data_IF_147156979186
#
_entry.id   IF_147156979186
#
_cell.length_a   1.000
_cell.length_b   1.000
_cell.length_c   1.000
_cell.angle_alpha   90.00
_cell.angle_beta   90.00
_cell.angle_gamma   90.00
#
_symmetry.space_group_name_H-M   'P 1'
#
loop_
_entity.id
_entity.type
_entity.pdbx_description
1 polymer ?
#
# COMPACT_ATOMS: atom_id res chain seq x y z
N UNK A 1 -14.01 -14.37 22.19
CA UNK A 1 -12.88 -13.44 22.38
C UNK A 1 -14.03 -12.08 23.14
N UNK A 2 -13.39 -12.42 24.29
CA UNK A 2 -14.23 -11.28 25.29
C UNK A 2 -14.47 -9.80 25.06
N UNK A 3 -15.05 -9.24 24.61
CA UNK A 3 -14.95 -8.07 24.56
C UNK A 3 -14.53 -7.02 25.24
N UNK A 4 -14.79 -7.08 26.53
CA UNK A 4 -14.47 -6.46 27.47
C UNK A 4 -13.11 -6.26 27.80
N UNK A 5 -11.92 -6.79 27.24
CA UNK A 5 -10.91 -6.58 27.39
C UNK A 5 -9.78 -5.61 26.61
N UNK A 6 -10.39 -5.44 25.61
CA UNK A 6 -10.13 -4.26 24.09
C UNK A 6 -10.57 -3.24 24.49
N UNK A 7 -10.65 -2.44 25.93
CA UNK A 7 -11.60 -1.15 25.70
C UNK A 7 -11.10 -0.61 27.02
N UNK A 8 -9.74 -0.89 27.28
CA UNK A 8 -8.88 -0.19 28.18
C UNK A 8 -7.64 0.17 27.51
N UNK A 9 -6.80 0.76 28.04
CA UNK A 9 -5.57 1.03 27.83
C UNK A 9 -4.52 0.04 27.30
N UNK A 10 -4.81 -0.91 28.36
CA UNK A 10 -3.64 -1.74 28.12
C UNK A 10 -4.36 -3.06 27.16
N UNK A 11 -5.80 -3.13 26.82
CA UNK A 11 -6.51 -3.95 25.86
C UNK A 11 -5.81 -3.28 24.32
N UNK A 12 -6.14 -2.12 24.47
CA UNK A 12 -5.23 -1.37 23.05
C UNK A 12 -4.32 -1.83 22.77
N UNK A 13 -2.94 -2.35 23.25
CA UNK A 13 -1.61 -2.15 23.23
C UNK A 13 -1.40 -3.57 22.83
N UNK A 14 -2.42 -4.54 23.77
CA UNK A 14 -2.59 -6.06 23.69
C UNK A 14 -2.87 -6.15 22.41
N UNK A 15 -3.62 -5.30 21.65
CA UNK A 15 -4.44 -5.29 20.35
C UNK A 15 -2.97 -5.06 19.35
N UNK A 16 -2.86 -4.04 19.65
CA UNK A 16 -1.64 -3.40 18.56
C UNK A 16 -0.83 -4.57 18.65
N UNK A 17 -0.12 -4.96 19.49
CA UNK A 17 1.23 -6.13 19.57
C UNK A 17 0.55 -7.29 18.89
N UNK A 18 -0.44 -7.92 18.89
CA UNK A 18 -1.52 -9.25 18.57
C UNK A 18 -1.32 -9.09 16.78
N UNK A 19 -1.77 -7.87 16.73
CA UNK A 19 -2.22 -7.06 14.88
C UNK A 19 -0.87 -7.00 14.37
N UNK A 20 -0.25 -6.74 15.08
CA UNK A 20 1.49 -6.42 14.42
C UNK A 20 2.32 -7.97 14.33
N UNK A 21 2.02 -8.39 14.94
CA UNK A 21 2.39 -10.34 15.33
C UNK A 21 1.98 -11.19 13.68
N UNK A 22 0.45 -10.74 13.48
CA UNK A 22 -0.17 -11.15 12.55
C UNK A 22 -0.39 -10.57 11.32
N UNK A 23 0.20 -9.43 10.81
CA UNK A 23 0.77 -8.58 10.21
C UNK A 23 2.64 -8.99 9.72
N UNK A 24 3.18 -9.57 10.42
CA UNK A 24 4.28 -10.19 10.24
C UNK A 24 4.26 -11.43 9.83
N UNK A 25 3.31 -12.71 10.30
CA UNK A 25 2.94 -13.66 9.94
C UNK A 25 2.43 -13.63 8.28
N UNK A 26 1.44 -12.66 7.90
CA UNK A 26 1.02 -12.31 6.29
C UNK A 26 2.02 -11.83 5.81
N UNK A 27 2.86 -10.79 6.13
CA UNK A 27 4.35 -10.73 5.19
C UNK A 27 4.97 -11.70 4.67
N UNK A 28 5.54 -12.84 5.99
CA UNK A 28 6.34 -13.94 5.66
C UNK A 28 5.61 -14.95 4.83
N UNK A 29 4.25 -15.08 4.74
CA UNK A 29 3.17 -16.48 4.00
C UNK A 29 3.18 -15.34 2.48
N UNK A 30 3.57 -14.45 2.42
CA UNK A 30 3.13 -13.66 1.06
C UNK A 30 4.42 -12.96 0.37
N UNK A 31 4.20 -12.81 -1.03
CA UNK A 31 5.20 -11.80 -2.10
C UNK A 31 5.69 -10.76 -1.07
N UNK A 32 6.55 -10.13 -1.52
CA UNK A 32 6.76 -9.31 -0.70
C UNK A 32 5.99 -7.55 -1.07
N UNK A 33 5.91 -6.72 -0.87
CA UNK A 33 4.88 -5.78 -1.33
C UNK A 33 3.72 -6.21 -2.10
N UNK A 34 2.93 -7.21 -1.88
CA UNK A 34 1.54 -7.97 -2.19
C UNK A 34 0.70 -7.52 -1.90
N UNK A 35 -0.32 -7.26 -3.00
CA UNK A 35 -1.93 -6.69 -2.45
C UNK A 35 -2.59 -7.10 -1.33
N UNK A 36 -2.48 -8.14 -0.99
CA UNK A 36 -2.80 -8.94 0.00
C UNK A 36 -1.96 -8.49 1.41
N UNK A 37 -0.38 -7.85 1.33
CA UNK A 37 -0.22 -7.52 2.56
C UNK A 37 -0.47 -6.14 2.68
N UNK A 38 -0.40 -5.37 1.56
CA UNK A 38 -0.88 -3.83 1.77
C UNK A 38 -2.19 -3.55 2.12
N UNK A 39 -3.40 -4.72 1.83
CA UNK A 39 -4.57 -4.71 2.11
C UNK A 39 -5.04 -4.68 3.81
N UNK A 40 -4.04 -5.73 3.99
CA UNK A 40 -3.68 -6.07 5.45
C UNK A 40 -3.41 -4.86 6.16
N UNK A 41 -2.53 -3.93 5.73
CA UNK A 41 -1.72 -2.85 6.21
C UNK A 41 -2.96 -1.34 6.35
N UNK A 42 -4.16 -1.31 5.28
CA UNK A 42 -4.83 -0.40 5.11
C UNK A 42 -6.09 -0.94 6.69
N UNK A 43 -6.32 -2.31 6.54
CA UNK A 43 -7.68 -2.80 7.07
C UNK A 43 -6.90 -2.78 8.88
N UNK A 44 -5.55 -2.68 9.23
CA UNK A 44 -4.96 -2.21 10.40
C UNK A 44 -5.13 -0.71 10.54
N UNK A 45 -5.11 0.39 9.64
CA UNK A 45 -5.13 1.60 9.86
C UNK A 45 -6.75 1.43 10.49
N UNK A 46 -7.17 1.03 9.84
CA UNK A 46 -9.17 1.51 10.29
C UNK A 46 -9.46 0.85 11.08
N UNK A 47 -8.96 -0.43 11.42
CA UNK A 47 -9.30 -1.31 13.14
C UNK A 47 -8.56 -0.36 14.04
N UNK A 48 -7.86 -0.26 13.81
CA UNK A 48 -7.01 0.67 15.16
C UNK A 48 -7.74 1.98 14.88
N UNK A 49 -7.84 2.90 14.18
CA UNK A 49 -9.11 4.16 14.26
C UNK A 49 -10.51 3.98 14.91
N UNK A 50 -11.33 2.43 14.69
CA UNK A 50 -12.02 2.33 15.14
C UNK A 50 -12.06 2.05 16.91
N UNK A 51 -10.75 1.34 16.96
CA UNK A 51 -10.29 0.71 18.69
C UNK A 51 -10.24 2.03 18.90
N UNK A 52 -9.54 2.79 18.64
CA UNK A 52 -9.01 4.46 19.13
C UNK A 52 -10.39 5.39 19.43
N UNK A 53 -11.21 5.52 18.52
CA UNK A 53 -12.55 6.23 18.52
C UNK A 53 -13.61 5.56 20.31
N UNK A 54 -13.35 4.25 19.88
CA UNK A 54 -14.12 3.18 20.75
C UNK A 54 -13.31 3.53 22.39
N UNK A 55 -12.15 3.52 22.25
CA UNK A 55 -11.52 3.64 23.57
C UNK A 55 -11.37 5.40 24.10
N UNK A 56 -11.31 6.20 23.51
CA UNK A 56 -12.06 7.56 23.79
C UNK A 56 -13.44 7.90 24.53
N UNK A 57 -14.19 6.79 24.13
CA UNK A 57 -15.59 7.05 24.21
C UNK A 57 -15.79 6.67 25.70
N UNK A 58 -14.91 5.30 26.36
CA UNK A 58 -14.76 4.62 27.45
C UNK A 58 -14.41 5.68 28.63
N UNK A 59 -12.82 6.34 28.12
CA UNK A 59 -11.83 6.51 28.97
C UNK A 59 -12.75 8.11 29.64
N UNK A 60 -14.02 8.68 28.66
CA UNK A 60 -14.31 9.93 29.25
C UNK A 60 -13.37 11.21 29.33
N UNK A 61 -12.54 11.43 28.26
CA UNK A 61 -11.29 12.67 28.68
C UNK A 61 -12.46 13.44 28.81
N UNK A 62 -11.30 14.73 29.08
CA UNK A 62 -11.49 15.74 29.22
C UNK A 62 -11.64 16.79 27.96
N UNK A 63 -13.44 17.67 27.29
CA UNK A 63 -13.59 18.12 26.40
C UNK A 63 -12.34 19.21 26.15
N UNK A 64 -11.57 19.20 24.97
CA UNK A 64 -11.43 20.08 23.78
C UNK A 64 -10.20 20.30 24.41
N UNK A 65 -9.63 19.37 24.82
CA UNK A 65 -7.84 19.46 26.05
C UNK A 65 -7.14 18.66 24.15
N UNK A 66 -5.96 19.32 24.30
CA UNK A 66 -4.42 18.86 23.25
C UNK A 66 -4.79 17.94 22.62
N UNK A 67 -5.41 16.75 23.13
CA UNK A 67 -5.72 15.43 22.55
C UNK A 67 -6.80 15.35 21.23
N UNK A 68 -7.82 15.92 21.32
CA UNK A 68 -8.33 16.35 20.40
C UNK A 68 -7.73 16.72 18.75
N UNK A 69 -7.31 18.07 19.29
CA UNK A 69 -6.52 18.69 18.09
C UNK A 69 -5.45 17.74 17.48
N UNK A 70 -4.91 17.05 18.66
CA UNK A 70 -3.71 15.79 17.62
C UNK A 70 -4.46 14.76 17.00
N UNK A 71 -5.69 14.07 17.69
CA UNK A 71 -6.48 13.21 16.50
C UNK A 71 -6.93 14.21 15.58
N UNK A 72 -7.35 15.47 14.94
CA UNK A 72 -7.72 15.67 13.88
C UNK A 72 -6.75 16.11 13.29
N UNK A 73 -5.41 16.78 13.73
CA UNK A 73 -4.42 16.31 12.63
C UNK A 73 -3.82 15.17 12.02
N UNK A 74 -3.99 14.30 12.85
CA UNK A 74 -3.63 13.10 12.40
C UNK A 74 -4.32 12.72 11.52
N UNK A 75 -5.66 12.28 11.76
CA UNK A 75 -6.69 12.08 10.77
C UNK A 75 -6.44 13.01 9.30
N UNK A 76 -6.14 14.04 9.60
CA UNK A 76 -6.57 15.08 8.45
C UNK A 76 -5.43 14.99 7.59
N UNK A 77 -4.27 14.44 8.19
CA UNK A 77 -2.74 13.67 7.79
C UNK A 77 -2.73 11.83 6.47
N UNK A 78 -3.81 11.36 7.77
CA UNK A 78 -4.05 10.15 7.25
C UNK A 78 -5.12 10.06 5.97
N UNK A 79 -5.95 11.04 5.87
CA UNK A 79 -6.94 11.38 4.84
C UNK A 79 -6.26 11.82 3.39
N UNK A 80 -5.21 12.81 3.83
CA UNK A 80 -4.07 13.50 2.46
C UNK A 80 -3.32 12.15 1.72
N UNK A 81 -3.20 11.49 2.77
CA UNK A 81 -2.01 10.55 2.25
C UNK A 81 -2.98 9.27 1.48
N UNK A 82 -4.04 9.13 1.95
CA UNK A 82 -4.89 8.11 1.83
C UNK A 82 -5.35 8.20 0.36
N UNK A 83 -5.81 10.02 -0.30
CA UNK A 83 -5.87 10.46 -1.55
C UNK A 83 -4.97 10.35 -2.40
N UNK A 84 -3.84 10.40 -2.13
CA UNK A 84 -2.80 10.44 -2.87
C UNK A 84 -2.67 8.96 -3.38
N UNK A 85 -2.60 7.98 -2.53
CA UNK A 85 -2.71 6.03 -2.98
C UNK A 85 -3.79 6.29 -3.61
N UNK A 86 -5.03 6.24 -3.61
CA UNK A 86 -5.97 6.84 -4.76
C UNK A 86 -5.63 7.18 -5.98
N UNK A 87 -5.57 8.45 -6.16
CA UNK A 87 -4.53 9.20 -7.32
C UNK A 87 -3.72 8.17 -8.27
N UNK A 88 -2.92 7.52 -7.18
CA UNK A 88 -1.44 6.46 -7.31
C UNK A 88 -2.12 5.54 -8.22
N UNK A 89 -3.24 5.17 -7.79
CA UNK A 89 -4.19 3.65 -8.35
C UNK A 89 -5.25 3.98 -9.07
N UNK A 90 -5.67 5.08 -9.18
CA UNK A 90 -6.64 5.19 -10.52
C UNK A 90 -5.30 5.68 -11.71
N UNK A 91 -4.16 6.00 -11.73
CA UNK A 91 -2.98 6.42 -12.99
C UNK A 91 -2.93 4.37 -13.48
N UNK A 92 -3.28 3.77 -12.61
CA UNK A 92 -2.85 2.11 -13.12
C UNK A 92 -4.18 1.59 -13.92
N UNK A 93 -5.38 2.41 -13.78
CA UNK A 93 -6.15 1.82 -15.13
C UNK A 93 -5.89 2.10 -15.91
N UNK A 94 -4.92 2.54 -16.50
CA UNK A 94 -5.06 2.74 -18.13
C UNK A 94 -3.69 2.45 -18.68
N UNK A 95 -3.22 1.71 -17.91
CA UNK A 95 -2.21 0.22 -18.12
C UNK A 95 -2.64 -0.57 -17.91
N UNK A 96 -3.61 -1.13 -17.20
CA UNK A 96 -4.21 -2.28 -17.18
C UNK A 96 -5.54 -2.03 -18.29
N UNK A 97 -5.94 -1.27 -18.61
CA UNK A 97 -7.19 -1.16 -20.05
C UNK A 97 -5.81 -1.54 -21.31
N UNK A 98 -4.91 -0.93 -21.13
CA UNK A 98 -3.73 -1.40 -22.50
C UNK A 98 -3.13 -2.68 -22.84
N UNK A 99 -2.74 -3.09 -21.07
CA UNK A 99 -2.34 -4.51 -21.34
C UNK A 99 -3.31 -5.23 -21.76
N UNK A 100 -5.05 -5.25 -21.21
CA UNK A 100 -6.56 -5.96 -21.41
C UNK A 100 -6.83 -6.25 -23.22
N UNK A 101 -6.49 -4.84 -23.52
CA UNK A 101 -6.80 -4.50 -25.28
C UNK A 101 -5.61 -5.45 -26.14
N UNK A 102 -4.26 -5.08 -25.39
CA UNK A 102 -3.18 -6.54 -26.02
C UNK A 102 -3.56 -7.78 -26.01
N UNK A 103 -3.93 -8.61 -24.66
CA UNK A 103 -4.23 -9.94 -24.62
C UNK A 103 -5.80 -10.42 -25.36
N UNK A 104 -6.66 -9.25 -25.59
CA UNK A 104 -7.68 -9.64 -26.29
C UNK A 104 -7.16 -9.76 -27.90
N UNK A 105 -6.25 -8.57 -28.44
CA UNK A 105 -6.39 -8.38 -29.54
C UNK A 105 -5.31 -9.70 -30.45
N UNK A 106 -4.51 -10.72 -29.08
CA UNK A 106 -4.47 -11.45 -29.04
C UNK A 106 -5.03 -13.04 -29.43
N UNK A 107 -6.54 -12.72 -28.91
CA UNK A 107 -7.16 -13.99 -28.45
C UNK A 107 -8.23 -14.63 -29.92
N UNK A 108 -8.05 -13.64 -30.84
CA UNK A 108 -8.72 -13.93 -32.14
C UNK A 108 -7.67 -14.53 -33.17
N UNK A 109 -8.37 -15.84 -33.39
CA UNK A 109 -8.25 -16.82 -34.48
C UNK A 109 -7.36 -16.43 -35.77
N UNK A 110 -6.41 -14.94 -36.44
CA UNK A 110 -6.28 -14.30 -37.34
C UNK A 110 -4.76 -13.68 -37.19
N UNK A 111 -4.02 -14.44 -36.55
CA UNK A 111 -2.60 -14.01 -35.62
C UNK A 111 -1.96 -13.96 -36.83
N UNK A 112 -1.90 -14.04 -37.43
CA UNK A 112 -0.58 -13.75 -38.69
C UNK A 112 -1.16 -12.47 -40.06
N UNK A 113 -2.10 -11.77 -39.60
CA UNK A 113 -2.26 -10.19 -40.17
C UNK A 113 -1.82 -9.15 -39.70
N UNK A 114 -1.67 -9.43 -38.14
CA UNK A 114 -2.05 -7.65 -37.43
C UNK A 114 -0.60 -8.19 -36.34
N UNK A 115 0.25 -8.64 -36.68
CA UNK A 115 1.69 -8.48 -36.01
C UNK A 115 2.04 -7.04 -35.40
N UNK A 116 2.22 -5.99 -36.78
CA UNK A 116 2.56 -4.71 -36.80
C UNK A 116 1.84 -4.01 -35.57
N UNK A 117 0.20 -4.21 -35.31
CA UNK A 117 -0.66 -3.33 -34.70
C UNK A 117 -0.17 -4.02 -33.27
N UNK A 118 -0.48 -5.15 -33.00
CA UNK A 118 -0.11 -5.84 -31.75
C UNK A 118 0.84 -5.41 -31.02
N UNK A 119 2.66 -5.26 -31.76
CA UNK A 119 3.63 -4.85 -31.18
C UNK A 119 3.75 -3.24 -30.82
N UNK A 120 2.52 -2.58 -31.50
CA UNK A 120 2.14 -1.23 -31.39
C UNK A 120 1.48 -1.34 -30.19
N UNK A 121 0.76 -1.85 -30.05
CA UNK A 121 -0.44 -1.53 -28.63
C UNK A 121 0.29 -2.13 -27.71
N UNK A 122 1.53 -3.06 -27.52
CA UNK A 122 2.68 -3.49 -26.49
C UNK A 122 3.52 -2.46 -26.31
N UNK A 123 3.75 -1.84 -27.27
CA UNK A 123 4.42 -0.43 -26.95
C UNK A 123 4.16 0.83 -26.36
N UNK A 124 2.60 0.79 -26.74
CA UNK A 124 1.61 1.99 -26.12
C UNK A 124 1.98 1.25 -24.34
N UNK A 125 0.86 0.11 -24.47
CA UNK A 125 0.96 -0.61 -23.08
C UNK A 125 2.24 -0.13 -22.12
N UNK A 126 3.51 -0.44 -22.58
CA UNK A 126 4.72 0.17 -22.00
C UNK A 126 5.26 0.99 -21.99
N UNK A 127 4.31 2.27 -22.43
CA UNK A 127 4.31 3.48 -22.51
C UNK A 127 3.42 3.78 -21.32
N UNK A 128 2.66 3.76 -21.13
CA UNK A 128 1.56 3.84 -20.02
C UNK A 128 2.36 3.42 -18.45
N UNK A 129 3.24 2.42 -18.65
CA UNK A 129 3.22 1.46 -17.38
C UNK A 129 4.89 2.78 -17.11
N UNK A 130 5.47 3.12 -17.69
CA UNK A 130 6.17 4.33 -17.87
C UNK A 130 5.65 5.58 -16.94
N UNK A 131 4.54 6.05 -17.70
CA UNK A 131 4.07 6.84 -18.03
C UNK A 131 3.71 7.24 -15.95
N UNK A 132 3.24 6.49 -15.72
CA UNK A 132 2.61 5.80 -14.48
C UNK A 132 3.99 5.88 -13.43
N UNK A 133 4.97 5.43 -13.69
CA UNK A 133 6.06 5.50 -12.37
C UNK A 133 6.53 7.05 -12.52
N UNK A 134 6.19 8.18 -14.19
CA UNK A 134 6.74 8.99 -13.55
C UNK A 134 5.78 10.08 -12.90
N UNK A 135 4.15 9.87 -13.24
CA UNK A 135 3.29 10.72 -12.62
C UNK A 135 3.51 10.39 -10.83
N UNK A 136 3.46 9.27 -10.71
CA UNK A 136 3.80 8.69 -9.16
C UNK A 136 4.88 8.98 -8.27
N UNK A 137 6.19 9.27 -9.21
CA UNK A 137 7.06 9.59 -8.86
C UNK A 137 6.98 11.27 -8.73
N UNK A 138 6.48 12.02 -9.23
CA UNK A 138 5.84 13.26 -9.04
C UNK A 138 4.98 13.61 -7.69
N UNK A 139 3.89 12.74 -7.94
CA UNK A 139 3.28 12.20 -6.62
C UNK A 139 4.40 12.22 -5.38
N UNK A 140 4.71 11.46 -5.07
CA UNK A 140 5.92 10.82 -4.29
C UNK A 140 6.71 12.31 -3.83
N UNK A 141 7.24 12.91 -5.03
CA UNK A 141 8.40 13.80 -4.87
C UNK A 141 7.39 15.41 -4.19
N UNK A 142 6.09 15.64 -4.93
CA UNK A 142 5.38 17.03 -4.77
C UNK A 142 4.52 16.67 -3.59
N UNK A 143 4.18 15.67 -3.05
CA UNK A 143 2.77 15.59 -2.10
C UNK A 143 3.28 14.98 -0.89
N UNK A 144 3.76 13.52 -0.68
CA UNK A 144 4.25 12.70 -0.34
C UNK A 144 5.80 13.25 0.73
N UNK A 145 6.09 14.01 0.70
CA UNK A 145 8.01 14.37 0.91
C UNK A 145 8.00 15.35 1.51
N UNK A 146 6.36 16.36 1.17
CA UNK A 146 6.22 17.40 1.64
C UNK A 146 5.28 17.03 2.88
N UNK A 147 4.91 16.10 3.65
CA UNK A 147 4.06 15.15 4.84
C UNK A 147 4.99 15.67 5.99
N UNK A 148 4.56 16.19 6.77
CA UNK A 148 5.97 16.03 7.93
C UNK A 148 6.01 14.62 8.76
N UNK A 149 5.20 13.83 8.65
CA UNK A 149 5.89 12.17 8.98
C UNK A 149 6.82 12.04 8.40
N UNK A 150 7.69 12.71 7.02
CA UNK A 150 8.28 12.44 5.97
C UNK A 150 9.51 12.83 6.12
N UNK A 151 9.43 14.24 6.86
CA UNK A 151 10.53 15.09 7.09
C UNK A 151 10.38 14.71 9.09
N UNK A 152 9.94 14.63 9.41
CA UNK A 152 10.34 14.51 11.42
C UNK A 152 10.83 13.40 11.81
N UNK A 153 11.08 12.23 10.36
CA UNK A 153 12.06 10.88 11.62
C UNK A 153 13.26 11.73 11.61
N UNK A 154 13.94 12.46 11.41
CA UNK A 154 15.24 13.64 12.31
C UNK A 154 14.70 13.97 13.46
N UNK A 155 13.78 14.07 14.07
CA UNK A 155 13.83 15.20 15.09
C UNK A 155 13.35 14.52 16.09
N UNK A 156 12.47 13.08 16.48
CA UNK A 156 11.86 12.39 17.47
C UNK A 156 13.06 11.46 18.22
N UNK A 157 14.36 12.35 18.45
CA UNK A 157 15.14 11.69 19.52
C UNK A 157 15.30 12.78 20.59
N UNK A 158 14.58 13.89 20.35
CA UNK A 158 14.74 15.46 21.59
C UNK A 158 13.57 14.91 22.78
N UNK A 159 12.40 14.41 22.04
CA UNK A 159 11.15 14.38 23.18
C UNK A 159 10.95 13.48 23.73
N UNK A 160 11.60 12.46 24.23
CA UNK A 160 11.88 11.19 25.12
C UNK A 160 12.33 11.15 26.15
N UNK A 161 12.94 12.45 26.68
CA UNK A 161 13.39 13.03 28.55
C UNK A 161 12.26 13.80 28.78
N UNK A 162 11.32 13.10 29.17
CA UNK A 162 9.95 13.79 30.07
C UNK A 162 8.71 12.89 30.39
N UNK A 163 8.62 12.15 31.03
CA UNK A 163 7.96 12.49 32.55
C UNK A 163 7.59 11.02 33.06
N UNK A 164 7.76 11.19 34.35
CA UNK A 164 7.45 9.85 35.26
C UNK A 164 5.40 9.99 35.63
N UNK A 165 4.97 9.28 35.65
CA UNK A 165 4.54 8.74 37.10
C UNK A 165 2.70 9.76 37.04
N UNK A 166 1.94 8.93 36.59
CA UNK A 166 0.61 9.33 37.70
C UNK A 166 -1.15 9.86 36.93
N UNK A 167 -1.79 9.47 37.24
CA UNK A 167 -3.10 9.77 36.53
C UNK A 167 -3.51 8.93 35.16
N UNK A 168 -5.06 8.52 34.75
CA UNK A 168 -5.03 7.65 33.48
C UNK A 168 -5.60 8.73 32.22
N UNK A 169 -4.96 9.63 32.24
CA UNK A 169 -4.56 10.54 31.54
C UNK A 169 -2.84 10.35 30.83
N UNK A 170 -2.65 9.96 31.24
CA UNK A 170 -0.73 9.56 30.46
C UNK A 170 -0.64 8.26 29.83
N UNK A 171 -1.74 7.62 30.50
CA UNK A 171 -2.19 6.36 29.58
C UNK A 171 -2.60 6.20 28.28
N UNK A 172 -3.68 7.55 27.74
CA UNK A 172 -4.19 7.45 26.72
C UNK A 172 -3.14 8.83 25.39
N UNK A 173 -2.28 8.92 26.48
CA UNK A 173 -1.28 10.26 25.23
C UNK A 173 -0.37 9.16 25.19
N UNK A 174 0.13 8.20 25.58
CA UNK A 174 0.92 6.73 25.34
C UNK A 174 -0.20 6.45 24.15
N UNK A 175 -0.95 6.02 24.54
CA UNK A 175 -2.07 5.18 22.74
C UNK A 175 -1.35 6.01 21.69
N UNK A 176 -2.01 7.78 22.06
CA UNK A 176 -1.96 8.40 20.91
C UNK A 176 -0.54 8.64 19.96
N UNK A 177 0.51 8.64 21.00
CA UNK A 177 1.57 8.29 20.59
C UNK A 177 1.91 6.86 19.40
N UNK A 178 1.64 6.39 20.04
CA UNK A 178 1.98 4.75 19.67
C UNK A 178 1.02 5.06 18.52
N UNK A 179 0.02 5.37 18.81
CA UNK A 179 -1.27 5.51 17.21
C UNK A 179 -0.08 6.07 16.06
N UNK A 180 0.05 7.02 16.56
CA UNK A 180 1.10 8.32 15.37
C UNK A 180 2.27 7.43 15.19
N UNK A 181 3.10 6.88 15.39
CA UNK A 181 4.23 6.06 15.11
C UNK A 181 3.58 5.08 14.03
N UNK A 182 2.54 4.11 14.56
CA UNK A 182 2.17 2.72 13.72
C UNK A 182 1.50 3.68 12.38
N UNK A 183 0.46 4.38 12.45
CA UNK A 183 0.15 5.18 11.51
C UNK A 183 1.50 6.03 10.25
N UNK A 184 2.68 6.15 10.72
CA UNK A 184 3.72 6.41 9.99
C UNK A 184 3.96 5.48 9.44
N UNK A 185 4.29 4.12 10.18
CA UNK A 185 4.59 2.95 9.59
C UNK A 185 4.04 3.03 8.68
N UNK A 186 3.08 2.35 8.85
CA UNK A 186 1.91 2.46 7.52
C UNK A 186 1.50 3.05 6.79
N UNK A 187 1.77 4.16 6.64
CA UNK A 187 1.45 4.99 6.10
C UNK A 187 2.67 5.05 5.05
N UNK A 188 4.37 4.89 5.61
CA UNK A 188 5.20 4.37 4.84
C UNK A 188 5.41 3.39 3.93
N UNK A 189 4.93 2.24 4.79
CA UNK A 189 4.73 1.27 3.78
C UNK A 189 3.82 1.14 2.71
N UNK A 190 2.36 1.90 2.72
CA UNK A 190 1.32 2.00 1.47
C UNK A 190 2.07 2.71 0.42
N UNK A 191 3.14 3.75 1.04
CA UNK A 191 3.19 4.96 0.03
C UNK A 191 4.14 4.43 -0.91
N UNK A 192 5.43 3.43 -0.13
CA UNK A 192 6.42 2.53 -1.19
C UNK A 192 5.78 1.70 -1.41
N UNK A 193 4.47 1.05 -1.20
CA UNK A 193 4.32 0.14 -1.80
C UNK A 193 3.33 0.46 -3.29
N UNK A 194 2.31 1.66 -2.86
CA UNK A 194 1.45 1.60 -3.72
C UNK A 194 1.59 3.24 -4.68
N UNK A 195 2.53 3.83 -3.91
CA UNK A 195 2.27 5.13 -4.67
C UNK A 195 4.43 4.65 -5.74
N UNK A 196 4.88 5.33 -4.80
CA UNK A 196 6.61 4.92 -5.71
C UNK A 196 7.87 5.06 -4.26
N UNK A 197 8.87 4.12 -4.78
CA UNK A 197 9.97 3.48 -3.56
C UNK A 197 11.08 5.20 -4.45
N UNK A 198 11.29 5.70 -3.33
CA UNK A 198 12.72 6.51 -2.52
C UNK A 198 14.00 5.80 -2.12
N UNK A 199 14.54 5.31 -2.76
CA UNK A 199 16.03 4.61 -2.05
C UNK A 199 16.66 5.58 -1.41
N UNK A 200 17.52 5.84 0.10
CA UNK A 200 18.13 6.15 0.53
C UNK A 200 17.64 7.20 1.47
N UNK A 201 16.67 7.79 1.69
CA UNK A 201 15.71 8.31 2.77
C UNK A 201 14.96 7.87 3.78
N UNK A 202 14.82 7.00 3.37
CA UNK A 202 14.06 5.88 4.72
C UNK A 202 14.64 4.81 5.20
N UNK A 203 15.43 4.69 5.11
CA UNK A 203 16.01 2.94 5.61
C UNK A 203 17.16 3.09 6.86
N UNK A 204 17.57 4.84 6.93
CA UNK A 204 18.58 5.10 8.37
C UNK A 204 17.52 5.77 9.08
N UNK A 205 16.28 6.20 9.01
CA UNK A 205 15.60 7.22 9.58
C UNK A 205 14.41 6.85 10.85
N UNK A 206 13.31 5.73 10.67
CA UNK A 206 13.41 5.23 11.36
C UNK A 206 13.63 4.31 12.63
N UNK A 207 14.30 4.99 13.14
CA UNK A 207 15.02 4.44 14.59
C UNK A 207 14.56 4.42 16.13
N UNK A 208 13.41 5.08 16.01
CA UNK A 208 12.50 5.75 17.30
C UNK A 208 10.87 4.83 17.47
N UNK A 209 10.88 3.51 17.82
CA UNK A 209 10.03 2.94 18.17
C UNK A 209 9.68 2.23 19.15
N UNK A 210 9.04 2.25 20.28
CA UNK A 210 9.09 1.14 21.16
C UNK A 210 8.66 -0.20 21.47
N UNK A 211 7.87 -0.44 20.06
CA UNK A 211 7.35 -1.72 19.95
C UNK A 211 8.38 -2.81 19.74
N UNK A 212 8.80 -3.77 19.82
CA UNK A 212 9.80 -4.84 18.91
C UNK A 212 9.31 -5.46 18.02
N UNK A 213 7.87 -5.38 18.12
CA UNK A 213 7.59 -6.18 16.11
C UNK A 213 7.27 -5.10 15.31
N UNK A 214 7.13 -3.81 15.49
CA UNK A 214 7.14 -2.68 14.67
C UNK A 214 8.47 -2.28 13.88
N UNK A 215 9.66 -2.61 15.10
CA UNK A 215 10.90 -1.97 14.48
C UNK A 215 11.50 -3.76 13.61
N UNK A 216 11.28 -4.66 13.89
CA UNK A 216 11.09 -6.10 13.18
C UNK A 216 10.65 -5.97 11.92
N UNK A 217 9.49 -5.51 11.53
CA UNK A 217 8.87 -5.33 10.70
C UNK A 217 9.36 -4.44 9.52
N UNK A 218 9.54 -3.54 10.40
CA UNK A 218 10.26 -2.09 9.48
C UNK A 218 12.20 -2.60 8.95
N UNK A 219 12.42 -3.16 9.50
CA UNK A 219 13.95 -3.63 9.67
C UNK A 219 13.50 -4.45 8.40
N UNK A 220 12.28 -5.78 8.50
CA UNK A 220 12.26 -6.68 7.51
C UNK A 220 12.47 -6.47 6.23
N UNK A 221 11.09 -5.11 6.04
CA UNK A 221 10.61 -4.53 5.18
C UNK A 221 11.94 -3.59 4.04
N UNK A 222 12.88 -3.18 4.88
CA UNK A 222 14.04 -2.32 4.85
C UNK A 222 14.77 -3.10 3.76
N UNK A 223 15.26 -4.20 4.63
CA UNK A 223 16.45 -5.47 4.27
C UNK A 223 15.39 -5.95 2.68
N UNK A 224 14.31 -6.03 2.96
CA UNK A 224 13.86 -6.70 1.16
C UNK A 224 14.09 -5.74 0.49
N UNK A 225 13.79 -4.22 0.39
CA UNK A 225 13.93 -3.34 -0.13
C UNK A 225 15.47 -3.52 -0.86
N UNK A 226 16.46 -3.68 -0.04
CA UNK A 226 17.80 -3.89 -0.62
C UNK A 226 18.11 -5.02 -1.25
N UNK A 227 17.21 -6.11 -1.09
CA UNK A 227 17.95 -7.20 -1.42
C UNK A 227 16.71 -7.18 -3.10
N UNK A 228 15.87 -6.48 -2.62
CA UNK A 228 15.09 -6.45 -4.01
C UNK A 228 15.83 -5.88 -5.71
N UNK A 229 17.02 -5.13 -5.71
CA UNK A 229 17.46 -4.62 -6.47
C UNK A 229 16.56 -3.21 -6.90
N UNK A 230 15.28 -3.61 -6.66
CA UNK A 230 14.17 -2.32 -7.37
C UNK A 230 15.23 -0.97 -6.59
N UNK A 231 16.10 -0.44 -7.06
CA UNK A 231 16.38 0.85 -6.73
C UNK A 231 15.12 2.59 -6.96
N UNK A 232 14.52 2.16 -7.94
CA UNK A 232 13.19 3.63 -7.44
C UNK A 232 12.54 2.55 -8.76
N UNK A 233 10.97 2.91 -8.01
CA UNK A 233 9.77 2.60 -8.67
C UNK A 233 8.68 1.82 -7.93
N UNK A 234 7.61 1.57 -8.30
CA UNK A 234 6.47 1.03 -7.33
C UNK A 234 6.89 -0.91 -7.22
N UNK A 235 6.95 -0.38 -5.80
CA UNK A 235 7.32 -1.71 -5.40
C UNK A 235 6.24 -2.75 -5.48
N UNK A 236 5.25 -2.72 -5.32
CA UNK A 236 3.40 -3.58 -5.42
C UNK A 236 4.33 -4.83 -6.63
N UNK A 237 3.90 -6.36 -5.94
CA UNK A 237 4.34 -7.08 -6.65
C UNK A 237 3.46 -7.47 -7.89
N UNK A 238 2.11 -7.02 -8.06
CA UNK A 238 1.16 -7.45 -8.67
C UNK A 238 1.53 -6.71 -9.89
N UNK A 239 1.57 -5.18 -9.92
CA UNK A 239 2.15 -4.22 -10.75
C UNK A 239 3.47 -5.09 -11.13
N UNK A 240 3.93 -5.02 -10.74
CA UNK A 240 5.67 -5.80 -11.05
C UNK A 240 5.21 -6.95 -11.91
N UNK A 241 5.07 -7.82 -11.30
CA UNK A 241 4.29 -9.23 -12.46
C UNK A 241 3.58 -9.21 -13.24
N UNK A 242 2.68 -7.89 -13.58
CA UNK A 242 2.11 -7.57 -15.19
C UNK A 242 2.88 -6.79 -16.18
N UNK A 243 3.70 -6.25 -15.61
CA UNK A 243 4.98 -5.64 -16.07
C UNK A 243 6.09 -6.54 -16.42
N UNK A 244 5.75 -7.70 -15.98
CA UNK A 244 7.19 -8.73 -16.38
C UNK A 244 6.14 -9.61 -17.26
N UNK A 245 5.10 -9.64 -17.33
CA UNK A 245 4.17 -10.50 -18.35
C UNK A 245 4.06 -10.30 -19.21
N UNK A 246 3.63 -8.90 -19.71
CA UNK A 246 3.88 -8.12 -20.87
C UNK A 246 5.24 -8.19 -21.84
N UNK A 247 6.53 -8.21 -20.63
CA UNK A 247 7.74 -8.01 -21.51
C UNK A 247 7.84 -9.48 -22.22
N UNK A 248 6.73 -10.72 -21.53
CA UNK A 248 7.51 -11.96 -21.18
C UNK A 248 6.60 -12.31 -22.90
N UNK A 249 5.26 -11.72 -22.86
CA UNK A 249 4.20 -11.71 -24.07
C UNK A 249 5.36 -11.23 -25.53
N UNK A 250 5.83 -10.16 -25.38
CA UNK A 250 6.47 -9.64 -26.11
C UNK A 250 7.49 -10.53 -26.65
N UNK A 251 9.06 -10.91 -26.11
CA UNK A 251 9.25 -11.28 -26.20
C UNK A 251 9.51 -12.89 -26.71
N UNK A 252 8.15 -13.36 -26.58
CA UNK A 252 7.34 -15.01 -27.33
C UNK A 252 6.95 -14.32 -28.68
N UNK A 253 6.62 -13.23 -28.60
CA UNK A 253 6.20 -12.44 -30.04
C UNK A 253 7.32 -11.96 -31.06
N UNK A 254 8.35 -11.70 -30.69
CA UNK A 254 9.59 -11.48 -31.26
C UNK A 254 9.92 -12.78 -31.49
N UNK A 255 10.53 -13.84 -30.68
CA UNK A 255 10.80 -15.33 -30.96
C UNK A 255 10.26 -15.47 -32.04
N UNK A 256 8.43 -16.02 -32.04
CA UNK A 256 7.61 -16.43 -33.47
C UNK A 256 8.00 -16.03 -34.51
N UNK A 257 8.57 -14.30 -34.65
CA UNK A 257 8.68 -14.02 -35.62
C UNK A 257 10.25 -14.07 -36.05
N UNK A 258 10.72 -13.75 -35.44
CA UNK A 258 12.25 -13.98 -35.63
C UNK A 258 12.89 -15.04 -36.61
N UNK A 259 12.53 -16.10 -35.52
CA UNK A 259 12.81 -17.92 -35.63
C UNK A 259 11.65 -18.71 -37.31
N UNK A 260 10.84 -17.53 -38.08
CA UNK A 260 10.11 -17.81 -39.24
C UNK A 260 8.77 -19.23 -39.13
N UNK A 261 7.50 -19.00 -38.36
CA UNK A 261 6.53 -19.64 -38.03
C UNK A 261 6.66 -20.99 -38.90
N UNK A 262 7.65 -22.46 -38.32
CA UNK A 262 7.93 -23.17 -38.69
C UNK A 262 6.55 -24.54 -39.10
N UNK A 263 6.30 -25.09 -39.64
CA UNK A 263 5.20 -25.65 -39.91
C UNK A 263 5.12 -26.96 -39.59
N UNK A 264 4.33 -27.47 -38.73
CA UNK A 264 4.38 -29.15 -38.35
C UNK A 264 4.50 -28.57 -36.26
N UNK A 265 4.79 -29.35 -35.54
CA UNK A 265 4.73 -29.74 -34.34
C UNK A 265 5.47 -27.89 -33.87
N UNK A 266 6.83 -27.82 -34.35
CA UNK A 266 7.08 -26.53 -34.18
C UNK A 266 6.30 -25.43 -33.72
N UNK A 267 5.42 -25.33 -34.63
CA UNK A 267 4.40 -24.04 -34.86
C UNK A 267 3.09 -24.11 -33.66
N UNK A 268 2.84 -25.48 -33.61
CA UNK A 268 1.83 -25.97 -32.63
C UNK A 268 2.09 -25.58 -30.95
N UNK A 269 3.52 -25.84 -30.58
CA UNK A 269 4.68 -25.46 -29.40
C UNK A 269 4.30 -24.09 -29.36
N UNK A 270 5.31 -23.35 -30.32
CA UNK A 270 4.90 -21.83 -30.17
C UNK A 270 3.65 -21.06 -30.22
N UNK A 271 2.51 -21.61 -30.87
CA UNK A 271 0.98 -21.32 -30.26
C UNK A 271 0.72 -21.56 -29.33
N UNK A 272 0.99 -22.91 -28.33
CA UNK A 272 0.98 -22.87 -27.22
C UNK A 272 1.35 -21.88 -26.52
N UNK A 273 3.07 -21.72 -26.37
CA UNK A 273 3.51 -21.12 -25.89
C UNK A 273 2.63 -19.91 -25.57
N UNK A 274 2.65 -18.98 -27.26
CA UNK A 274 1.98 -17.83 -27.10
C UNK A 274 0.35 -17.26 -26.49
N UNK A 275 0.22 -18.84 -25.94
CA UNK A 275 -1.78 -18.39 -25.63
C UNK A 275 -1.66 -18.64 -23.89
N UNK A 276 -0.54 -19.48 -23.75
CA UNK A 276 -0.02 -19.15 -22.08
C UNK A 276 0.50 -17.59 -21.60
N UNK A 277 1.57 -17.33 -22.18
CA UNK A 277 1.87 -15.63 -22.24
C UNK A 277 0.53 -14.94 -22.08
N UNK A 278 -0.50 -14.98 -23.03
CA UNK A 278 -1.86 -14.37 -23.41
C UNK A 278 -2.32 -14.44 -21.74
N UNK A 279 -3.15 -15.53 -21.24
CA UNK A 279 -3.44 -16.00 -20.27
C UNK A 279 -2.97 -15.84 -19.03
N UNK A 280 -0.94 -15.77 -19.03
CA UNK A 280 -0.21 -14.91 -17.44
C UNK A 280 -0.62 -13.35 -17.84
N UNK A 281 -0.41 -12.86 -19.15
CA UNK A 281 -1.10 -11.44 -18.83
C UNK A 281 -2.56 -11.29 -18.60
N UNK A 282 -3.84 -11.78 -19.04
CA UNK A 282 -5.01 -12.11 -18.61
C UNK A 282 -4.91 -12.00 -17.08
N UNK A 283 -4.56 -12.83 -16.21
CA UNK A 283 -4.55 -13.13 -14.95
C UNK A 283 -3.71 -12.57 -14.09
N UNK A 284 -2.68 -11.86 -14.52
CA UNK A 284 -1.76 -10.83 -13.71
C UNK A 284 -2.46 -9.53 -13.73
N UNK A 285 -2.86 -9.17 -14.35
CA UNK A 285 -3.22 -7.92 -15.31
C UNK A 285 -5.03 -7.79 -14.40
N UNK A 286 -5.88 -8.77 -14.43
CA UNK A 286 -7.06 -8.92 -13.58
C UNK A 286 -7.04 -8.83 -12.40
N UNK A 287 -5.53 -9.58 -11.61
CA UNK A 287 -5.49 -9.36 -10.28
C UNK A 287 -4.90 -8.11 -10.08
N UNK A 288 -4.48 -7.41 -10.54
CA UNK A 288 -3.78 -6.16 -10.38
C UNK A 288 -5.23 -5.49 -10.17
N UNK A 289 -6.06 -5.57 -11.52
CA UNK A 289 -7.06 -4.18 -11.28
C UNK A 289 -7.85 -4.52 -10.37
N UNK A 290 -8.07 -5.62 -10.04
CA UNK A 290 -9.30 -6.07 -8.86
C UNK A 290 -8.85 -6.08 -7.75
N UNK A 291 -7.72 -6.30 -7.23
CA UNK A 291 -6.71 -5.52 -6.41
C UNK A 291 -6.64 -4.38 -5.85
N UNK A 292 -6.41 -3.49 -7.02
CA UNK A 292 -6.45 -1.68 -6.91
C UNK A 292 -8.04 -1.22 -6.76
N UNK A 293 -8.82 -2.07 -7.43
CA UNK A 293 -10.61 -1.26 -7.04
C UNK A 293 -10.73 -2.05 -5.33
N UNK A 294 -10.42 -3.06 -4.77
CA UNK A 294 -10.56 -3.35 -3.72
C UNK A 294 -9.30 -2.72 -2.74
N UNK A 295 -8.34 -2.19 -3.13
CA UNK A 295 -7.86 -1.46 -2.29
C UNK A 295 -8.37 0.20 -2.20
N UNK A 296 -8.83 0.89 -3.51
CA UNK A 296 -9.77 1.99 -3.24
C UNK A 296 -10.95 2.02 -2.26
N UNK A 297 -11.49 0.67 -2.24
CA UNK A 297 -12.66 0.55 -1.42
C UNK A 297 -12.74 0.22 -0.17
N UNK A 298 -11.34 0.03 0.33
CA UNK A 298 -10.89 -0.40 1.29
C UNK A 298 -10.48 1.06 1.98
N UNK A 299 -9.89 1.76 1.19
CA UNK A 299 -9.51 3.58 2.13
C UNK A 299 -11.16 4.13 1.49
N UNK A 300 -12.17 4.04 0.58
CA UNK A 300 -13.07 4.09 0.98
C UNK A 300 -14.00 4.27 1.91
N UNK A 301 -14.17 2.67 2.74
CA UNK A 301 -14.07 2.74 3.98
C UNK A 301 -13.60 3.22 5.43
N UNK A 302 -12.28 3.33 5.38
CA UNK A 302 -11.22 4.20 5.94
C UNK A 302 -12.07 5.56 6.11
N UNK A 303 -12.21 6.36 5.22
CA UNK A 303 -12.77 7.86 4.93
C UNK A 303 -14.33 8.03 5.56
N UNK A 304 -14.83 6.78 5.18
CA UNK A 304 -15.92 6.94 6.08
C UNK A 304 -15.82 6.97 7.93
N UNK A 305 -15.29 5.58 8.76
CA UNK A 305 -14.86 5.62 9.97
C UNK A 305 -14.19 6.70 10.11
N UNK A 306 -13.22 7.32 9.46
CA UNK A 306 -12.49 9.10 9.92
C UNK A 306 -13.74 10.08 10.21
N UNK A 307 -14.75 9.77 9.12
CA UNK A 307 -15.63 11.32 9.16
C UNK A 307 -16.92 10.80 10.70
N UNK A 308 -17.20 9.85 10.64
CA UNK A 308 -17.84 9.03 11.68
C UNK A 308 -17.59 9.13 13.18
N UNK A 309 -15.67 8.92 12.88
CA UNK A 309 -15.35 9.28 14.28
C UNK A 309 -14.85 10.68 14.61
N UNK A 310 -14.74 11.19 13.32
CA UNK A 310 -14.55 12.90 14.01
C UNK A 310 -15.93 13.70 14.18
N UNK A 311 -16.64 13.07 13.93
CA UNK A 311 -17.95 13.31 14.50
C UNK A 311 -18.75 13.36 15.55
N UNK A 312 -18.76 11.87 15.97
CA UNK A 312 -18.72 11.40 17.04
C UNK A 312 -17.46 11.76 17.99
N UNK A 313 -16.64 12.37 17.80
CA UNK A 313 -15.93 12.83 18.95
C UNK A 313 -16.14 14.45 19.55
N UNK A 314 -16.42 15.62 17.83
CA UNK A 314 -17.08 16.69 18.09
C UNK A 314 -17.90 16.62 19.23
N UNK A 315 -19.10 15.89 18.41
CA UNK A 315 -20.68 15.51 19.23
C UNK A 315 -19.97 15.35 20.75
N UNK A 316 -19.39 14.42 21.18
CA UNK A 316 -18.79 13.90 22.55
C UNK A 316 -18.45 15.50 23.00
N UNK A 317 -17.45 16.05 22.82
CA UNK A 317 -17.03 17.63 23.10
C UNK A 317 -18.01 18.33 22.90
N UNK A 318 -19.55 18.66 22.13
CA UNK A 318 -20.30 19.57 22.60
C UNK A 318 -21.42 19.32 23.63
N UNK A 319 -21.61 18.49 24.09
CA UNK A 319 -22.94 17.72 24.85
C UNK A 319 -22.07 17.77 26.34
N UNK A 320 -21.46 18.33 27.13
CA UNK A 320 -20.78 18.35 28.08
C UNK A 320 -20.65 19.30 28.63
#
# INVERSE_FOLDING_TARGET
MDSSCTNSVNGFYTFLNKSMEDLERVYLSNSFMSLQFLQRVICLLRTSHSHLTLLVQKLNLPVGDKWLDDYMDETSKLWDVCHVIKSSLSSMESFCSAAISVASSLDGHHHHHNHRQVMRAITGCRREAVGIEEENRALMENRVQRFPFWSEQVTTTAAMESSKIQNGFSGFRGVMNTMKSMNTLFLTILTQGLVYSIPGETTATVMATTATAMVRLKQRVAAEMERTGVKKGVMMYEYRRSKTAVEELKAELERRWCCGGGRGEEGEEAERGLRERVESVKVSVGSLRSGTESVVAQIDDFFDEIVDGRKMLLAFCSHR
#
